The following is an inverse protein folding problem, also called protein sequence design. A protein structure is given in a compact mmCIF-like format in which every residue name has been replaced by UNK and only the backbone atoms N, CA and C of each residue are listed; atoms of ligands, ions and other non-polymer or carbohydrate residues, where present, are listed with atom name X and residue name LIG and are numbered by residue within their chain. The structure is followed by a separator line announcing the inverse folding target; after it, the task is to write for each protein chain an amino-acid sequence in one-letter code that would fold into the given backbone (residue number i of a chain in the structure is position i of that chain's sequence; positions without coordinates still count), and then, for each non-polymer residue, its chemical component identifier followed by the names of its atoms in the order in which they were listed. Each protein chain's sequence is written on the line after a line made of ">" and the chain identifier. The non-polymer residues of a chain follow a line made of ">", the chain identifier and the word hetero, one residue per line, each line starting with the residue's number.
data_IF_424729587879
#
_entry.id   IF_424729587879
#
_cell.length_a   1.000
_cell.length_b   1.000
_cell.length_c   1.000
_cell.angle_alpha   90.00
_cell.angle_beta   90.00
_cell.angle_gamma   90.00
#
_symmetry.space_group_name_H-M   'P 1'
#
loop_
_entity.id
_entity.type
_entity.pdbx_description
1 polymer ?
#
# COMPACT_ATOMS: atom_id res chain seq x y z
N UNK A 1 8.65 14.59 -11.34
CA UNK A 1 9.87 16.32 -11.50
C UNK A 1 10.92 16.26 -11.32
N UNK A 2 11.69 16.71 -11.68
CA UNK A 2 13.31 17.25 -11.26
C UNK A 2 13.33 18.17 -11.03
N UNK A 3 13.52 18.93 -9.88
CA UNK A 3 14.11 19.54 -9.18
C UNK A 3 15.44 20.50 -9.02
N UNK A 4 15.12 21.93 -9.49
CA UNK A 4 16.85 22.38 -9.39
C UNK A 4 16.79 22.71 -7.54
N UNK A 5 18.54 22.98 -7.26
CA UNK A 5 19.12 22.63 -6.50
C UNK A 5 18.50 24.05 -5.35
N UNK A 6 18.07 24.07 -4.58
CA UNK A 6 17.59 25.10 -3.22
C UNK A 6 18.87 26.09 -3.33
N UNK A 7 19.96 25.27 -3.26
CA UNK A 7 21.32 26.50 -2.96
C UNK A 7 22.55 26.19 -3.92
N UNK A 8 22.72 27.32 -4.21
CA UNK A 8 23.66 27.72 -5.46
C UNK A 8 24.85 26.92 -5.54
N UNK A 9 25.79 26.41 -4.52
CA UNK A 9 26.52 25.72 -4.26
C UNK A 9 26.16 24.50 -4.36
N UNK A 10 24.76 23.81 -4.31
CA UNK A 10 24.50 22.53 -4.40
C UNK A 10 24.16 21.82 -6.06
N UNK A 11 24.74 20.67 -6.78
CA UNK A 11 24.29 19.99 -7.60
C UNK A 11 23.42 18.60 -7.45
N UNK A 12 22.12 18.78 -7.32
CA UNK A 12 21.23 17.82 -7.70
C UNK A 12 21.62 16.90 -8.45
N UNK A 13 22.11 15.49 -8.55
CA UNK A 13 21.77 14.08 -9.32
C UNK A 13 21.29 13.63 -9.77
N UNK A 14 20.46 12.87 -10.48
CA UNK A 14 19.30 12.00 -10.62
C UNK A 14 19.53 10.51 -10.87
N UNK A 15 20.50 9.94 -10.95
CA UNK A 15 21.50 8.47 -11.54
C UNK A 15 20.40 7.66 -12.19
N UNK A 16 19.19 7.89 -11.31
CA UNK A 16 18.32 6.66 -11.94
C UNK A 16 17.14 7.64 -12.97
N UNK A 17 16.98 8.99 -12.94
CA UNK A 17 16.29 9.04 -14.32
C UNK A 17 16.93 9.22 -15.27
N UNK A 18 18.74 9.56 -14.97
CA UNK A 18 19.70 9.93 -16.14
C UNK A 18 19.61 8.57 -17.19
N UNK A 19 19.74 7.27 -16.37
CA UNK A 19 19.89 5.91 -16.86
C UNK A 19 18.50 5.39 -17.31
N UNK A 20 17.03 6.24 -17.06
CA UNK A 20 15.72 5.68 -17.35
C UNK A 20 15.32 4.74 -16.89
N UNK A 21 15.68 4.33 -15.49
CA UNK A 21 15.51 2.93 -14.79
C UNK A 21 14.39 3.22 -14.10
N UNK A 22 13.88 1.75 -14.11
CA UNK A 22 12.46 1.64 -13.93
C UNK A 22 12.46 1.35 -12.35
N UNK A 23 11.36 1.06 -11.55
CA UNK A 23 11.37 0.22 -9.61
C UNK A 23 11.96 -0.82 -10.04
N UNK A 24 11.61 -2.17 -11.36
CA UNK A 24 11.74 -2.89 -11.47
C UNK A 24 13.61 -3.51 -12.17
N UNK A 25 14.00 -2.78 -12.85
CA UNK A 25 15.32 -2.42 -12.53
C UNK A 25 16.51 -2.34 -11.85
N UNK A 26 15.71 -1.26 -10.75
CA UNK A 26 16.73 -1.07 -9.30
C UNK A 26 16.09 -2.69 -8.40
N UNK A 27 15.10 -2.98 -8.53
CA UNK A 27 15.35 -4.49 -7.60
C UNK A 27 15.78 -5.65 -8.56
N UNK A 28 16.31 -5.18 -9.54
CA UNK A 28 17.32 -6.92 -10.71
C UNK A 28 18.54 -6.50 -10.04
N UNK A 29 19.00 -5.18 -9.92
CA UNK A 29 20.55 -4.68 -9.80
C UNK A 29 20.84 -5.04 -8.57
N UNK A 30 19.96 -4.66 -7.84
CA UNK A 30 19.79 -5.34 -6.17
C UNK A 30 20.30 -7.00 -6.18
N UNK A 31 19.25 -7.54 -6.55
CA UNK A 31 19.46 -9.10 -6.44
C UNK A 31 20.46 -10.00 -7.26
N UNK A 32 20.97 -8.77 -8.16
CA UNK A 32 22.67 -9.02 -9.08
C UNK A 32 23.87 -8.89 -8.21
N UNK A 33 23.56 -7.61 -6.93
CA UNK A 33 24.47 -7.66 -6.55
C UNK A 33 24.65 -8.57 -4.66
N UNK A 34 23.43 -9.19 -5.12
CA UNK A 34 23.40 -10.59 -3.84
C UNK A 34 23.02 -9.82 -2.58
N UNK A 35 22.02 -8.57 -2.94
CA UNK A 35 21.67 -7.70 -1.83
C UNK A 35 20.36 -8.73 -1.07
N UNK A 36 19.79 -8.32 -0.43
CA UNK A 36 18.23 -8.77 0.13
C UNK A 36 17.28 -7.34 -0.40
N UNK A 37 16.33 -7.36 -1.13
CA UNK A 37 15.71 -6.52 -1.41
C UNK A 37 15.18 -5.76 -0.43
N UNK A 38 14.88 -4.60 -0.23
CA UNK A 38 14.50 -3.47 0.68
C UNK A 38 12.97 -4.04 0.88
N UNK A 39 12.41 -3.76 1.96
CA UNK A 39 10.80 -3.88 2.17
C UNK A 39 10.24 -2.31 1.71
N UNK A 40 9.02 -2.53 1.40
CA UNK A 40 8.05 -1.03 1.51
C UNK A 40 8.53 0.06 2.68
N UNK A 41 9.23 1.07 2.38
CA UNK A 41 9.28 2.05 3.00
C UNK A 41 8.37 3.11 3.57
N UNK A 42 6.81 2.64 3.19
CA UNK A 42 5.97 3.64 3.21
C UNK A 42 6.08 3.79 5.01
N UNK A 43 5.28 4.46 5.62
CA UNK A 43 5.19 4.72 6.80
C UNK A 43 3.59 3.54 7.16
N UNK A 44 4.20 2.87 8.49
CA UNK A 44 2.47 2.34 8.91
C UNK A 44 1.21 2.69 8.66
N UNK A 45 1.18 4.26 8.87
CA UNK A 45 -0.12 5.25 8.85
C UNK A 45 -0.67 5.57 7.58
N UNK A 46 0.23 5.27 6.67
CA UNK A 46 0.20 6.25 5.48
C UNK A 46 -1.02 5.80 4.46
N UNK A 47 -1.94 7.28 4.82
CA UNK A 47 -3.07 7.42 3.70
C UNK A 47 -3.29 6.68 2.74
N UNK A 48 -2.24 6.54 1.72
CA UNK A 48 -1.96 6.27 0.57
C UNK A 48 -1.09 5.03 0.40
N UNK A 49 -1.45 4.26 1.40
CA UNK A 49 -1.30 2.97 1.40
C UNK A 49 -2.17 1.81 0.30
N UNK A 50 -1.65 1.19 -0.28
CA UNK A 50 -2.34 0.31 -1.18
C UNK A 50 -3.25 -0.42 -0.71
N UNK A 51 -4.60 -1.16 -0.83
CA UNK A 51 -5.32 -2.46 -0.26
C UNK A 51 -4.52 -3.42 0.08
N UNK A 52 -3.98 -3.99 -1.13
CA UNK A 52 -3.22 -5.32 -1.15
C UNK A 52 -2.15 -5.13 0.31
N UNK A 53 -1.21 -4.22 0.76
CA UNK A 53 -0.44 -4.22 1.18
C UNK A 53 -1.39 -4.10 3.00
N UNK A 54 -2.65 -3.60 3.29
CA UNK A 54 -3.16 -3.25 4.34
C UNK A 54 -3.60 -4.97 4.51
N UNK A 55 -4.04 -5.49 3.45
CA UNK A 55 -4.51 -7.15 3.96
C UNK A 55 -3.37 -8.24 4.25
N UNK A 56 -1.85 -7.54 3.56
CA UNK A 56 -1.20 -8.29 4.06
C UNK A 56 -0.27 -8.08 5.51
N UNK A 57 -0.68 -6.93 5.74
CA UNK A 57 -0.31 -6.48 7.26
C UNK A 57 -1.28 -7.17 7.99
N UNK A 58 -2.70 -6.90 7.91
CA UNK A 58 -3.58 -7.85 8.40
C UNK A 58 -3.64 -9.11 8.59
N UNK A 59 -3.11 -9.59 7.69
CA UNK A 59 -2.87 -11.42 7.57
C UNK A 59 -1.69 -11.46 8.63
N UNK A 60 -0.79 -10.96 8.51
CA UNK A 60 0.61 -11.08 8.90
C UNK A 60 0.59 -10.90 9.98
N UNK A 61 -0.67 -9.96 10.97
CA UNK A 61 -0.75 -9.65 12.39
C UNK A 61 -0.04 -9.16 12.93
N UNK A 62 0.90 -7.65 11.73
CA UNK A 62 2.19 -7.46 11.83
C UNK A 62 1.53 -6.15 13.17
N UNK A 63 2.39 -5.92 14.29
CA UNK A 63 2.51 -4.69 15.20
C UNK A 63 2.31 -3.44 14.80
N UNK A 64 2.76 -2.78 13.27
CA UNK A 64 2.21 -1.81 12.36
C UNK A 64 0.71 -2.04 12.24
N UNK A 65 0.38 -3.19 11.87
CA UNK A 65 -1.35 -2.72 11.99
C UNK A 65 -1.72 -2.46 12.75
N UNK A 66 -1.25 -3.10 13.96
CA UNK A 66 -2.42 -2.96 15.74
C UNK A 66 -1.99 -1.19 15.68
N UNK A 67 -0.80 -0.66 15.37
CA UNK A 67 -0.69 0.15 15.75
C UNK A 67 -1.48 1.54 14.69
N UNK A 68 -1.43 1.24 13.44
CA UNK A 68 -2.49 1.95 12.91
C UNK A 68 -3.69 2.00 12.90
N UNK A 69 -4.53 0.53 13.36
CA UNK A 69 -5.59 0.92 14.16
C UNK A 69 -5.80 1.85 15.76
N UNK A 70 -4.80 1.56 16.18
CA UNK A 70 -4.63 2.04 17.26
C UNK A 70 -4.70 4.29 17.27
N UNK A 71 -3.71 4.39 16.16
CA UNK A 71 -4.16 5.97 15.81
C UNK A 71 -5.47 6.22 14.86
N UNK A 72 -5.59 5.03 13.92
CA UNK A 72 -7.14 5.61 13.43
C UNK A 72 -7.77 5.27 14.31
N UNK A 73 -8.26 4.92 16.10
CA UNK A 73 -9.08 5.25 16.52
C UNK A 73 -9.16 6.08 17.45
N UNK A 74 -7.80 6.76 18.02
CA UNK A 74 -7.43 7.76 18.38
C UNK A 74 -7.69 9.22 17.86
N UNK A 75 -7.41 9.34 16.29
CA UNK A 75 -8.01 10.41 15.54
C UNK A 75 -9.28 10.66 15.65
N UNK A 76 -10.01 9.65 15.49
CA UNK A 76 -11.41 9.73 15.00
C UNK A 76 -12.20 10.66 16.74
N UNK A 77 -11.64 9.72 17.88
CA UNK A 77 -12.14 10.23 19.07
C UNK A 77 -11.99 11.61 19.72
N UNK A 78 -10.28 11.76 18.92
CA UNK A 78 -10.03 13.55 19.12
C UNK A 78 -10.69 14.11 18.27
N UNK A 79 -11.45 13.78 16.64
CA UNK A 79 -11.80 14.82 16.18
C UNK A 79 -13.46 14.70 16.99
N UNK A 80 -13.94 13.50 17.46
CA UNK A 80 -15.35 13.81 18.53
C UNK A 80 -15.11 14.86 19.45
N UNK A 81 -14.04 14.71 20.27
CA UNK A 81 -13.75 15.71 21.33
C UNK A 81 -13.66 17.27 20.77
N UNK A 82 -13.01 17.52 19.67
CA UNK A 82 -13.05 18.68 19.50
C UNK A 82 -14.03 19.60 18.55
N UNK A 83 -15.26 18.72 18.71
CA UNK A 83 -15.99 19.02 17.59
C UNK A 83 -15.96 18.98 16.18
N UNK A 84 -15.01 18.09 15.82
CA UNK A 84 -14.35 18.47 14.47
C UNK A 84 -15.47 16.84 13.74
N UNK A 85 -14.84 17.05 11.81
CA UNK A 85 -15.40 15.96 11.45
C UNK A 85 -14.60 14.94 11.29
N UNK A 86 -14.86 13.33 11.78
CA UNK A 86 -13.69 12.28 11.82
C UNK A 86 -12.73 12.14 10.50
N UNK A 87 -11.76 11.91 10.81
CA UNK A 87 -10.90 11.67 9.68
C UNK A 87 -10.54 9.78 9.67
N UNK A 88 -10.22 8.97 8.67
CA UNK A 88 -10.04 7.62 8.54
C UNK A 88 -9.19 7.89 7.62
N UNK A 89 -8.47 6.70 8.19
CA UNK A 89 -6.84 6.11 7.34
C UNK A 89 -7.02 5.98 6.29
N UNK A 90 -8.20 5.05 5.91
CA UNK A 90 -8.98 3.88 4.65
C UNK A 90 -9.57 5.08 3.66
N UNK A 91 -9.67 4.79 2.65
CA UNK A 91 -10.31 5.91 1.54
C UNK A 91 -11.83 5.55 1.46
N UNK A 92 -11.91 4.11 2.26
CA UNK A 92 -13.64 4.16 2.28
C UNK A 92 -14.35 4.58 3.42
N UNK A 93 -13.59 4.90 3.89
CA UNK A 93 -14.30 6.19 5.22
C UNK A 93 -14.93 5.61 6.32
N UNK A 94 -14.07 3.82 6.66
CA UNK A 94 -14.95 3.04 7.53
C UNK A 94 -13.47 2.12 8.27
N UNK A 95 -13.44 2.25 9.59
CA UNK A 95 -12.44 1.65 10.60
C UNK A 95 -11.55 1.21 9.85
N UNK A 96 -10.57 0.85 10.00
CA UNK A 96 -9.10 0.20 9.39
C UNK A 96 -9.51 -1.61 9.70
N UNK A 97 -10.17 -1.77 11.09
CA UNK A 97 -10.03 -2.91 11.69
C UNK A 97 -11.36 -3.83 10.65
N UNK A 98 -12.37 -2.60 10.45
CA UNK A 98 -14.11 -3.17 9.71
C UNK A 98 -13.52 -3.56 8.16
N UNK A 99 -12.56 -3.22 8.07
CA UNK A 99 -11.95 -3.07 6.39
C UNK A 99 -11.06 -4.43 5.56
N UNK A 100 -10.74 -4.85 6.82
CA UNK A 100 -9.78 -6.25 6.72
C UNK A 100 -10.15 -6.88 7.63
N UNK A 101 -11.08 -7.09 8.04
CA UNK A 101 -11.74 -8.35 8.97
C UNK A 101 -12.10 -9.36 8.27
N UNK A 102 -11.36 -10.47 8.65
CA UNK A 102 -11.24 -11.83 7.88
C UNK A 102 -12.27 -12.74 7.47
N UNK A 103 -13.95 -11.93 7.82
CA UNK A 103 -15.01 -12.30 6.45
C UNK A 103 -15.13 -11.62 5.28
N UNK A 104 -14.16 -10.43 4.95
CA UNK A 104 -14.17 -10.39 3.43
C UNK A 104 -13.38 -11.14 2.35
N UNK A 105 -12.87 -12.52 3.10
CA UNK A 105 -11.66 -13.24 2.24
C UNK A 105 -12.52 -14.30 1.39
N UNK A 106 -13.44 -14.27 2.25
CA UNK A 106 -14.61 -15.48 1.24
C UNK A 106 -15.46 -14.82 0.27
N UNK A 107 -14.50 -14.75 -1.10
CA UNK A 107 -15.48 -14.70 -2.16
C UNK A 107 -15.55 -16.07 -2.48
N UNK A 108 -16.70 -16.75 -2.55
CA UNK A 108 -16.46 -18.26 -2.90
C UNK A 108 -16.44 -18.42 -4.52
N UNK A 109 -15.33 -18.41 -5.00
CA UNK A 109 -14.91 -18.96 -6.44
C UNK A 109 -15.15 -20.57 -6.11
N UNK A 110 -16.13 -21.30 -6.18
CA UNK A 110 -16.29 -22.69 -6.05
C UNK A 110 -15.30 -23.49 -6.12
N UNK A 111 -15.86 -24.25 -5.12
CA UNK A 111 -14.87 -25.41 -5.17
C UNK A 111 -15.45 -26.36 -5.44
N UNK A 112 -15.18 -26.23 -7.24
CA UNK A 112 -15.46 -27.45 -7.90
C UNK A 112 -15.00 -27.80 -8.90
N UNK A 113 -14.39 -28.73 -8.77
CA UNK A 113 -13.49 -29.33 -10.47
C UNK A 113 -14.67 -29.23 -11.76
N UNK A 114 -14.06 -29.02 -12.56
CA UNK A 114 -14.80 -29.00 -13.87
C UNK A 114 -15.27 -27.66 -14.42
N UNK A 115 -14.10 -26.24 -15.11
CA UNK A 115 -14.70 -25.68 -16.16
C UNK A 115 -13.28 -24.97 -16.68
N UNK A 116 -11.87 -25.57 -17.57
CA UNK A 116 -11.46 -25.50 -17.89
C UNK A 116 -11.77 -25.49 -19.50
N UNK A 117 -12.47 -24.43 -19.55
CA UNK A 117 -12.45 -24.18 -20.91
C UNK A 117 -12.82 -22.93 -21.11
N UNK A 118 -12.27 -21.85 -21.81
CA UNK A 118 -12.26 -20.81 -22.59
C UNK A 118 -13.62 -19.30 -21.56
N UNK A 119 -12.02 -18.65 -21.42
CA UNK A 119 -12.66 -17.38 -21.04
C UNK A 119 -11.03 -16.75 -21.18
N UNK A 120 -10.74 -16.41 -22.89
CA UNK A 120 -9.64 -15.64 -23.43
C UNK A 120 -10.33 -14.68 -23.91
N UNK A 121 -11.16 -13.73 -23.51
CA UNK A 121 -11.75 -12.47 -23.52
C UNK A 121 -11.22 -11.06 -22.77
N UNK A 122 -10.31 -10.68 -23.29
CA UNK A 122 -10.02 -8.82 -22.84
C UNK A 122 -11.29 -8.36 -23.00
N UNK A 123 -11.99 -8.03 -21.87
CA UNK A 123 -13.34 -7.20 -21.89
C UNK A 123 -14.11 -7.59 -20.50
N UNK A 124 -14.25 -6.92 -19.72
CA UNK A 124 -14.77 -6.88 -18.72
C UNK A 124 -14.90 -5.44 -17.72
N UNK A 125 -15.12 -4.50 -18.09
CA UNK A 125 -15.28 -3.12 -17.07
C UNK A 125 -16.18 -2.29 -18.21
N UNK A 126 -17.44 -2.52 -17.86
CA UNK A 126 -18.67 -1.20 -17.70
C UNK A 126 -18.79 -0.95 -16.01
#
# INVERSE_FOLDING_TARGET
>A
RVRDPRVARNRNRWPLIEKRLTRQHCIDIIKLAKLPVPPWSACYFCPLQNDARWREEAANGSDDFANAVSLDNYMRERAKSVGKTPVWLHWSRRPLDNVYSSDQLAFPLGTDGDLMDGCSGANCFT
#
